data_IF_579025476367
#
_entry.id   IF_579025476367
#
_cell.length_a   1.000
_cell.length_b   1.000
_cell.length_c   1.000
_cell.angle_alpha   90.00
_cell.angle_beta   90.00
_cell.angle_gamma   90.00
#
_symmetry.space_group_name_H-M   'P 1'
#
loop_
_entity.id
_entity.type
_entity.pdbx_description
1 polymer ?
#
# COMPACT_ATOMS: atom_id res chain seq x y z
N UNK A 1 18.38 -21.21 -9.54
CA UNK A 1 18.59 -20.35 -10.46
C UNK A 1 17.79 -18.74 -10.03
N UNK A 2 18.68 -17.84 -9.75
CA UNK A 2 18.62 -16.54 -9.38
C UNK A 2 17.65 -15.67 -9.95
N UNK A 3 16.39 -15.09 -9.39
CA UNK A 3 15.10 -14.18 -9.52
C UNK A 3 15.78 -12.87 -9.66
N UNK A 4 16.53 -12.25 -10.11
CA UNK A 4 16.49 -10.95 -10.77
C UNK A 4 15.36 -10.04 -10.05
N UNK A 5 15.12 -9.66 -9.06
CA UNK A 5 14.09 -8.43 -8.82
C UNK A 5 14.21 -7.88 -9.45
N UNK A 6 12.69 -7.86 -10.37
CA UNK A 6 13.05 -6.01 -11.41
C UNK A 6 12.57 -5.04 -10.73
N UNK A 7 13.24 -3.92 -10.36
CA UNK A 7 13.38 -2.85 -9.75
C UNK A 7 12.49 -1.83 -10.48
N UNK A 8 11.27 -2.32 -10.25
CA UNK A 8 9.89 -1.23 -11.21
C UNK A 8 9.92 -0.07 -10.50
N UNK A 9 10.60 0.51 -9.40
CA UNK A 9 10.00 1.93 -9.67
C UNK A 9 11.22 2.67 -10.18
N UNK A 10 12.58 2.58 -10.17
CA UNK A 10 13.23 3.76 -10.69
C UNK A 10 13.14 3.34 -12.40
N UNK A 11 12.75 2.95 -13.16
CA UNK A 11 12.56 2.24 -14.34
C UNK A 11 11.22 1.54 -15.41
N UNK A 12 10.29 1.51 -14.11
CA UNK A 12 8.92 0.97 -14.80
C UNK A 12 7.71 1.68 -15.23
N UNK A 13 6.43 1.09 -15.18
CA UNK A 13 5.66 1.74 -15.46
C UNK A 13 5.12 3.26 -14.91
N UNK A 14 5.36 3.06 -14.01
CA UNK A 14 5.02 4.34 -12.67
C UNK A 14 5.91 5.42 -12.90
N UNK A 15 6.87 5.40 -13.22
CA UNK A 15 8.00 6.43 -13.58
C UNK A 15 7.45 6.92 -15.02
N UNK A 16 7.35 6.17 -15.74
CA UNK A 16 6.44 6.43 -17.41
C UNK A 16 5.61 7.48 -17.11
N UNK A 17 4.25 7.48 -15.85
CA UNK A 17 3.29 7.79 -15.35
C UNK A 17 3.53 9.22 -15.14
N UNK A 18 4.68 9.41 -13.92
CA UNK A 18 5.07 10.37 -13.12
C UNK A 18 5.58 11.55 -14.09
N UNK A 19 6.18 10.73 -15.31
CA UNK A 19 7.18 11.77 -16.06
C UNK A 19 5.73 12.78 -17.19
N UNK A 20 4.91 11.93 -17.43
CA UNK A 20 3.40 12.88 -17.97
C UNK A 20 2.71 13.64 -17.01
N UNK A 21 2.64 13.52 -15.50
CA UNK A 21 1.89 13.75 -14.52
C UNK A 21 2.90 15.07 -14.22
N UNK A 22 4.36 15.26 -13.90
CA UNK A 22 4.84 16.27 -13.85
C UNK A 22 4.65 17.54 -14.63
N UNK A 23 4.37 17.38 -15.85
CA UNK A 23 4.14 18.37 -16.49
C UNK A 23 2.71 18.97 -16.65
N UNK A 24 1.84 18.48 -15.59
CA UNK A 24 0.85 18.88 -15.08
C UNK A 24 0.69 20.01 -14.22
N UNK A 25 1.08 20.93 -13.98
CA UNK A 25 1.07 21.71 -12.78
C UNK A 25 0.12 22.50 -11.96
N UNK A 26 -1.17 22.31 -12.59
CA UNK A 26 -2.47 22.51 -11.68
C UNK A 26 -2.98 21.59 -11.38
N UNK A 27 -1.95 20.21 -12.06
CA UNK A 27 -2.80 18.82 -11.23
C UNK A 27 -2.56 19.19 -9.10
N UNK A 28 -3.91 19.09 -9.07
CA UNK A 28 -3.78 18.84 -7.39
C UNK A 28 -4.44 18.10 -6.63
N UNK A 29 -4.47 16.67 -7.28
CA UNK A 29 -5.37 15.47 -6.38
C UNK A 29 -4.53 14.54 -7.79
N UNK A 30 -4.73 13.42 -7.07
CA UNK A 30 -4.73 11.92 -8.10
C UNK A 30 -5.11 10.96 -7.44
N UNK A 31 -5.66 9.81 -8.29
CA UNK A 31 -6.45 8.70 -7.94
C UNK A 31 -5.52 7.30 -8.66
N UNK A 32 -4.52 6.88 -7.41
CA UNK A 32 -3.79 5.52 -8.29
C UNK A 32 -4.63 4.12 -7.74
N UNK A 33 -4.25 3.26 -8.64
CA UNK A 33 -4.91 1.80 -8.55
C UNK A 33 -3.83 1.71 -7.13
N UNK A 34 -4.56 0.16 -6.84
CA UNK A 34 -3.92 -0.53 -5.96
C UNK A 34 -2.51 -0.84 -5.78
N UNK A 35 -1.81 -0.88 -5.15
CA UNK A 35 -0.61 -1.04 -4.92
C UNK A 35 0.20 -2.05 -5.21
N UNK A 36 -0.90 -3.09 -5.79
CA UNK A 36 -0.26 -4.51 -6.63
C UNK A 36 -0.58 -4.66 -8.01
N UNK A 37 -1.24 -3.18 -8.67
CA UNK A 37 -1.49 -2.74 -10.07
C UNK A 37 -0.35 -1.64 -10.30
N UNK A 38 0.51 -1.37 -9.13
CA UNK A 38 1.40 -0.03 -9.69
C UNK A 38 2.93 -0.68 -9.78
N UNK A 39 2.58 -2.52 -9.66
CA UNK A 39 4.52 -3.18 -9.65
C UNK A 39 5.06 -3.09 -8.68
N UNK A 40 4.99 -2.11 -7.94
CA UNK A 40 5.54 -2.02 -6.52
C UNK A 40 6.69 -3.01 -5.65
N UNK A 41 6.24 -4.43 -5.66
CA UNK A 41 6.96 -5.63 -5.33
C UNK A 41 5.91 -6.36 -5.11
N UNK A 42 4.75 -5.89 -5.16
CA UNK A 42 3.65 -6.94 -4.15
C UNK A 42 2.21 -7.31 -5.12
N UNK A 43 2.23 -8.50 -5.33
CA UNK A 43 1.27 -8.87 -6.26
C UNK A 43 0.50 -9.59 -6.23
N UNK A 44 -0.24 -9.17 -4.92
CA UNK A 44 -1.58 -10.08 -5.00
C UNK A 44 -2.52 -9.40 -3.02
N UNK A 45 -3.38 -9.10 -3.08
CA UNK A 45 -4.09 -8.04 -1.84
C UNK A 45 -4.92 -9.96 -1.28
N UNK A 46 -5.18 -9.71 0.36
CA UNK A 46 -6.05 -11.01 0.38
C UNK A 46 -7.11 -11.41 -0.53
N UNK A 47 -6.63 -12.70 -1.23
CA UNK A 47 -7.71 -13.59 -2.02
C UNK A 47 -9.21 -13.52 -1.51
N UNK A 48 -9.99 -14.07 -2.11
CA UNK A 48 -11.32 -14.54 -1.74
C UNK A 48 -11.05 -16.29 -1.37
N UNK A 49 -11.09 -16.58 -0.09
CA UNK A 49 -10.85 -18.00 -0.25
C UNK A 49 -10.70 -18.27 1.39
N UNK A 50 -10.72 -19.36 2.25
CA UNK A 50 -11.15 -19.79 3.22
C UNK A 50 -9.17 -19.85 3.72
N UNK A 51 -8.52 -19.98 3.28
CA UNK A 51 -7.00 -19.62 3.34
C UNK A 51 -6.38 -19.23 4.46
N UNK A 52 -7.54 -18.17 4.69
CA UNK A 52 -7.04 -17.00 5.48
C UNK A 52 -7.94 -17.19 7.20
N UNK A 53 -8.74 -18.48 7.10
CA UNK A 53 -9.33 -18.92 8.52
C UNK A 53 -8.60 -19.94 9.09
N UNK A 54 -8.47 -19.76 10.65
CA UNK A 54 -8.27 -20.28 11.51
C UNK A 54 -6.59 -19.23 11.91
N UNK A 55 -6.07 -19.97 13.10
CA UNK A 55 -5.02 -19.29 13.73
C UNK A 55 -3.60 -18.79 12.37
N UNK A 56 -3.53 -20.06 11.99
CA UNK A 56 -2.69 -20.13 11.35
C UNK A 56 -2.96 -19.07 9.47
N UNK A 57 -3.69 -19.22 9.25
CA UNK A 57 -4.66 -18.06 8.25
C UNK A 57 -4.53 -16.65 8.33
N UNK A 58 -4.63 -16.56 9.41
CA UNK A 58 -4.75 -14.84 10.19
C UNK A 58 -3.36 -14.94 10.04
N UNK A 59 -2.14 -15.35 10.59
CA UNK A 59 -0.71 -14.99 10.38
C UNK A 59 -0.57 -14.98 8.81
N UNK A 60 -1.25 -15.65 7.97
CA UNK A 60 -0.72 -15.50 6.57
C UNK A 60 -1.85 -13.98 6.40
N UNK A 61 -2.69 -14.20 6.75
CA UNK A 61 -3.57 -12.64 6.53
C UNK A 61 -2.52 -11.69 6.71
N UNK A 62 -2.35 -11.02 8.10
CA UNK A 62 -2.16 -10.23 8.52
C UNK A 62 0.06 -10.21 7.67
N UNK A 63 0.21 -10.84 7.07
CA UNK A 63 1.34 -11.06 6.65
C UNK A 63 1.22 -10.49 4.93
N UNK A 64 0.32 -10.62 4.31
CA UNK A 64 -0.16 -10.30 3.07
C UNK A 64 -0.68 -8.69 2.97
N UNK A 65 -1.46 -8.83 3.78
CA UNK A 65 -1.80 -6.93 4.54
C UNK A 65 -0.73 -6.60 5.08
N UNK A 66 0.37 -6.89 5.72
CA UNK A 66 1.43 -6.14 5.96
C UNK A 66 2.20 -5.62 4.61
N UNK A 67 2.74 -6.57 3.78
CA UNK A 67 3.10 -6.11 2.09
C UNK A 67 2.23 -5.52 1.26
N UNK A 68 1.07 -5.64 1.49
CA UNK A 68 0.68 -4.43 0.71
C UNK A 68 0.54 -3.25 1.11
N UNK A 69 0.68 -3.07 2.80
CA UNK A 69 0.62 -1.63 3.58
C UNK A 69 2.43 -0.92 2.86
N UNK A 70 3.10 -1.96 3.42
CA UNK A 70 4.34 -1.14 2.97
C UNK A 70 4.73 -0.99 1.51
N UNK A 71 3.71 -1.40 0.23
CA UNK A 71 3.72 -0.94 -1.12
C UNK A 71 3.32 -0.05 -0.84
N UNK A 72 2.35 0.43 -0.35
CA UNK A 72 1.70 1.69 -0.62
C UNK A 72 2.45 2.81 0.53
N UNK A 73 3.21 2.37 1.34
CA UNK A 73 4.49 3.07 1.53
C UNK A 73 4.86 3.47 0.63
N UNK A 74 5.79 2.87 -0.21
CA UNK A 74 6.63 3.00 -0.75
C UNK A 74 5.84 3.87 -2.43
N UNK A 75 4.98 3.52 -2.98
CA UNK A 75 4.18 4.20 -3.87
C UNK A 75 4.32 5.89 -3.36
N UNK A 76 3.37 6.27 -1.62
CA UNK A 76 3.44 7.44 -1.21
C UNK A 76 5.05 8.00 -1.29
N UNK A 77 5.94 7.44 -1.00
CA UNK A 77 6.82 8.13 -1.14
C UNK A 77 7.74 8.84 -2.79
N UNK A 78 6.74 7.84 -3.67
CA UNK A 78 7.62 8.03 -4.96
C UNK A 78 6.82 8.86 -5.29
N UNK A 79 5.42 9.38 -4.91
CA UNK A 79 4.52 10.37 -5.32
C UNK A 79 5.00 11.68 -4.44
N UNK A 80 5.48 11.81 -3.04
CA UNK A 80 6.66 13.09 -2.40
C UNK A 80 7.37 13.25 -3.81
N UNK A 81 8.40 12.31 -3.63
CA UNK A 81 9.50 12.58 -4.47
C UNK A 81 9.47 13.60 -5.64
N UNK A 82 8.35 13.04 -6.88
CA UNK A 82 8.15 13.43 -7.97
C UNK A 82 6.66 14.61 -8.30
N UNK A 83 6.38 14.32 -7.69
CA UNK A 83 4.95 15.51 -7.67
C UNK A 83 4.29 15.98 -5.99
N UNK A 84 5.47 16.79 -5.61
CA UNK A 84 5.79 17.50 -4.52
C UNK A 84 4.59 18.69 -4.43
N UNK A 85 4.23 19.03 -5.63
CA UNK A 85 3.05 20.31 -5.48
C UNK A 85 1.11 19.22 -5.81
N UNK A 86 0.85 18.31 -5.51
CA UNK A 86 0.25 17.86 -5.63
C UNK A 86 -0.57 18.10 -3.71
N UNK A 87 -1.96 18.24 -3.29
CA UNK A 87 -2.23 18.27 -2.22
C UNK A 87 -3.02 17.29 -1.55
N UNK A 88 -3.31 16.56 -2.58
CA UNK A 88 -3.87 14.96 -1.94
C UNK A 88 -3.61 13.96 -3.00
N UNK A 89 -3.48 12.62 -2.73
CA UNK A 89 -3.39 11.86 -3.46
C UNK A 89 -4.04 10.26 -2.58
N UNK A 90 -4.83 9.28 -3.72
CA UNK A 90 -5.02 7.80 -3.17
C UNK A 90 -4.00 6.70 -4.22
N UNK A 91 -3.78 5.83 -3.03
CA UNK A 91 -3.27 4.41 -3.47
C UNK A 91 -4.40 3.26 -3.03
N UNK A 92 -4.86 2.45 -4.34
CA UNK A 92 -6.24 2.07 -4.32
C UNK A 92 -7.69 2.68 -3.24
N UNK A 93 -8.38 1.87 -2.47
CA UNK A 93 -9.54 2.70 -1.56
C UNK A 93 -8.53 4.08 -0.42
N UNK A 94 -7.20 3.92 -0.21
CA UNK A 94 -6.30 4.39 0.93
C UNK A 94 -6.10 6.14 0.49
N UNK A 95 -6.42 6.83 1.40
CA UNK A 95 -5.80 8.12 1.05
C UNK A 95 -4.56 8.30 2.01
N UNK A 96 -3.64 9.32 1.19
CA UNK A 96 -2.37 9.77 2.31
C UNK A 96 -2.96 10.39 3.16
N UNK A 97 -2.01 10.80 4.28
CA UNK A 97 -2.08 11.99 4.99
C UNK A 97 -1.33 12.73 4.84
N UNK A 98 -1.18 13.85 4.19
CA UNK A 98 0.09 14.36 3.87
C UNK A 98 0.44 15.79 4.64
N UNK A 99 1.80 15.67 4.67
CA UNK A 99 2.51 16.82 5.45
C UNK A 99 3.17 17.79 4.57
N UNK A 100 2.68 18.86 4.24
CA UNK A 100 3.25 20.14 3.51
C UNK A 100 4.13 21.19 4.43
N UNK A 101 5.00 22.02 3.08
CA UNK A 101 5.57 23.36 3.94
C UNK A 101 4.89 24.41 2.79
N UNK A 102 5.94 25.20 2.55
CA UNK A 102 5.81 26.35 1.82
C UNK A 102 6.35 25.72 0.25
N UNK A 103 7.10 24.82 0.14
CA UNK A 103 7.91 23.56 -0.99
C UNK A 103 7.52 22.76 -1.43
N UNK A 104 6.18 22.64 -0.57
CA UNK A 104 5.67 20.95 -1.07
C UNK A 104 5.38 20.15 -0.01
N UNK A 105 4.90 18.74 -0.60
CA UNK A 105 4.60 17.65 0.05
C UNK A 105 6.13 17.57 0.09
N UNK A 106 6.26 17.21 1.96
CA UNK A 106 7.53 16.63 3.05
C UNK A 106 7.33 15.19 2.87
N UNK A 107 6.02 14.81 3.30
CA UNK A 107 5.68 13.67 3.62
C UNK A 107 4.48 13.12 3.37
N UNK A 108 4.40 12.10 3.44
CA UNK A 108 2.52 11.22 3.00
C UNK A 108 2.49 9.85 4.37
N UNK A 109 1.91 9.94 4.95
CA UNK A 109 1.59 9.19 6.10
C UNK A 109 0.18 8.16 6.37
N UNK A 110 0.71 6.85 6.62
CA UNK A 110 -0.85 6.13 6.19
C UNK A 110 -1.50 5.50 8.19
N UNK A 111 -2.89 5.00 8.29
CA UNK A 111 -3.25 4.55 9.11
C UNK A 111 -2.04 3.58 10.52
N UNK A 112 -1.61 3.13 9.55
CA UNK A 112 -0.24 2.22 10.21
C UNK A 112 1.04 2.56 9.63
N UNK A 113 1.21 3.72 9.23
CA UNK A 113 2.17 4.75 9.67
C UNK A 113 3.58 4.71 10.73
N UNK A 114 4.74 4.07 11.38
CA UNK A 114 4.99 3.63 12.32
C UNK A 114 4.28 2.99 13.33
N UNK A 115 3.15 2.38 13.29
CA UNK A 115 2.63 1.28 14.04
C UNK A 115 1.74 -0.08 13.20
N UNK A 116 2.37 -0.68 11.95
CA UNK A 116 2.28 -1.59 11.18
C UNK A 116 1.64 -2.64 12.56
N UNK A 117 2.54 -3.05 13.32
CA UNK A 117 2.00 -4.43 14.06
C UNK A 117 0.80 -4.16 14.88
N UNK A 118 0.83 -2.96 15.39
CA UNK A 118 -0.12 -2.44 16.44
C UNK A 118 -1.58 -2.58 15.46
N UNK A 119 -1.49 -1.72 14.17
CA UNK A 119 -2.68 -1.68 13.54
C UNK A 119 -3.44 -3.16 12.19
N UNK A 120 -2.17 -4.01 12.03
CA UNK A 120 -2.47 -5.62 11.64
C UNK A 120 -3.23 -5.97 13.05
N UNK A 121 -2.98 -5.90 14.32
CA UNK A 121 -3.98 -6.70 15.16
C UNK A 121 -5.40 -5.99 15.27
N UNK A 122 -5.29 -4.36 15.34
CA UNK A 122 -6.56 -4.27 14.58
C UNK A 122 -7.55 -4.94 13.49
N UNK A 123 -7.20 -4.50 12.57
CA UNK A 123 -7.66 -5.24 11.44
C UNK A 123 -8.30 -6.68 11.33
N UNK A 124 -7.06 -7.42 11.75
CA UNK A 124 -7.01 -9.04 12.01
C UNK A 124 -6.61 -9.15 13.21
N UNK A 125 -7.43 -9.24 14.66
CA UNK A 125 -7.15 -9.75 15.89
C UNK A 125 -6.59 -11.49 15.79
N UNK A 126 -6.41 -12.14 16.70
CA UNK A 126 -6.02 -13.27 17.23
C UNK A 126 -7.39 -14.52 16.72
N UNK A 127 -8.57 -13.51 16.86
CA UNK A 127 -9.64 -14.64 17.10
C UNK A 127 -10.85 -13.46 16.52
N UNK A 128 -11.77 -14.24 15.52
CA UNK A 128 -12.75 -13.35 14.80
C UNK A 128 -13.87 -14.80 15.22
N UNK A 129 -15.12 -14.12 14.73
CA UNK A 129 -16.14 -15.20 15.74
C UNK A 129 -16.25 -16.25 14.50
N UNK A 130 -16.08 -15.85 13.59
CA UNK A 130 -15.69 -16.94 12.22
C UNK A 130 -14.73 -17.62 12.33
N UNK A 131 -13.80 -17.56 13.29
CA UNK A 131 -12.83 -18.89 13.33
C UNK A 131 -13.23 -19.82 14.75
N UNK A 132 -13.99 -19.58 15.31
CA UNK A 132 -14.49 -20.40 16.88
C UNK A 132 -15.03 -21.65 15.95
N UNK A 133 -16.21 -21.27 14.59
CA UNK A 133 -16.70 -22.30 14.01
C UNK A 133 -15.91 -23.29 13.27
N UNK A 134 -14.66 -23.04 12.57
CA UNK A 134 -13.64 -23.85 12.29
C UNK A 134 -12.75 -24.44 13.12
N UNK A 135 -12.46 -24.04 13.94
CA UNK A 135 -11.78 -24.76 15.43
C UNK A 135 -12.23 -25.44 16.04
N UNK A 136 -13.62 -26.32 15.62
CA UNK A 136 -14.61 -27.17 16.16
C UNK A 136 -15.13 -28.07 15.31
N UNK A 137 -14.68 -28.14 14.15
CA UNK A 137 -14.40 -29.06 13.23
C UNK A 137 -13.58 -29.69 13.12
#
# INVERSE_FOLDING_TARGET
>A
MGYTGYNTGDSGRLKAVIDVLTGLENLTHLDLPESWSLGLGFNGGPGCGNVYFGKEGRIYLRQVIKEGAEAVEKGGDIMVANLPHLTSFTIGETKANITRTKEGIINATWPWTGRMDEWLMEVVPDISTGDVEYDSM
#
